data_IF_440657547695
#
_entry.id   IF_440657547695
#
_cell.length_a   1.000
_cell.length_b   1.000
_cell.length_c   1.000
_cell.angle_alpha   90.00
_cell.angle_beta   90.00
_cell.angle_gamma   90.00
#
_symmetry.space_group_name_H-M   'P 1'
#
loop_
_entity.id
_entity.type
_entity.pdbx_description
1 polymer ?
#
# COMPACT_ATOMS: atom_id res chain seq x y z
N UNK A 1 -16.07 18.67 -9.19
CA UNK A 1 -15.45 17.31 -7.99
C UNK A 1 -14.90 15.84 -9.03
N UNK A 2 -13.71 16.28 -9.20
CA UNK A 2 -12.94 15.04 -9.61
C UNK A 2 -13.85 14.03 -9.53
N UNK A 3 -13.95 12.55 -10.41
CA UNK A 3 -14.55 11.49 -9.79
C UNK A 3 -13.24 10.22 -9.72
N UNK A 4 -12.55 10.77 -8.28
CA UNK A 4 -11.49 9.55 -7.79
C UNK A 4 -11.45 8.23 -8.33
N UNK A 5 -10.62 7.55 -8.30
CA UNK A 5 -10.12 6.50 -8.76
C UNK A 5 -10.73 5.67 -7.62
N UNK A 6 -11.42 4.46 -7.95
CA UNK A 6 -12.09 3.65 -6.79
C UNK A 6 -11.26 2.30 -6.39
N UNK A 7 -9.89 2.74 -6.53
CA UNK A 7 -8.96 1.95 -6.42
C UNK A 7 -7.58 1.74 -4.68
N UNK A 8 -7.84 1.02 -4.47
CA UNK A 8 -6.39 0.55 -3.38
C UNK A 8 -5.35 0.00 -3.53
N UNK A 9 -4.10 0.21 -4.02
CA UNK A 9 -3.28 -1.02 -4.27
C UNK A 9 -2.46 -0.67 -2.90
N UNK A 10 -2.61 -2.29 -2.20
CA UNK A 10 -1.83 -2.18 -0.86
C UNK A 10 -0.38 -3.31 -1.10
N UNK A 11 0.69 -2.98 -0.88
CA UNK A 11 2.05 -3.80 -1.07
C UNK A 11 2.28 -4.28 0.36
N UNK A 12 2.59 -5.51 0.80
CA UNK A 12 3.34 -6.30 2.12
C UNK A 12 4.93 -5.18 1.88
N UNK A 13 5.75 -5.39 2.91
CA UNK A 13 6.87 -4.95 2.52
C UNK A 13 8.23 -5.98 2.49
N UNK A 14 8.63 -6.31 3.53
CA UNK A 14 10.02 -7.29 3.88
C UNK A 14 9.10 -8.54 2.50
N UNK A 15 10.25 -9.02 2.30
CA UNK A 15 10.22 -9.99 1.15
C UNK A 15 9.33 -9.80 -0.38
N UNK A 16 8.94 -8.59 -0.10
CA UNK A 16 7.82 -7.87 -0.95
C UNK A 16 8.43 -6.95 -2.00
N UNK A 17 8.72 -5.80 -1.72
CA UNK A 17 9.42 -4.80 -1.82
C UNK A 17 10.41 -4.46 -1.52
N UNK A 18 10.79 -5.23 -0.76
CA UNK A 18 12.38 -5.31 -0.78
C UNK A 18 12.68 -7.25 -0.79
N UNK A 19 13.75 -7.64 -1.18
CA UNK A 19 14.00 -8.82 -1.60
C UNK A 19 14.84 -9.72 0.29
N UNK A 20 14.62 -8.98 1.38
CA UNK A 20 15.03 -9.01 2.71
C UNK A 20 13.81 -8.79 3.40
N UNK A 21 14.43 -9.57 4.85
CA UNK A 21 13.43 -9.24 5.58
C UNK A 21 13.90 -8.00 6.95
N UNK A 22 13.31 -6.83 6.54
CA UNK A 22 14.01 -5.65 7.36
C UNK A 22 13.80 -5.38 8.66
N UNK A 23 12.55 -6.12 8.98
CA UNK A 23 12.17 -6.26 10.60
C UNK A 23 13.29 -7.61 11.23
N UNK A 24 13.86 -8.72 10.54
CA UNK A 24 14.30 -9.30 11.14
C UNK A 24 15.90 -8.97 11.03
N UNK A 25 16.30 -8.15 10.63
CA UNK A 25 17.87 -7.16 10.01
C UNK A 25 17.40 -6.37 11.41
N UNK A 26 16.68 -5.27 12.11
CA UNK A 26 16.82 -4.61 12.60
C UNK A 26 16.54 -5.17 14.25
N UNK A 27 15.44 -6.02 14.23
CA UNK A 27 14.83 -6.65 15.70
C UNK A 27 16.19 -7.22 16.18
N UNK A 28 17.43 -7.28 15.81
CA UNK A 28 18.59 -8.58 16.29
C UNK A 28 18.83 -9.45 16.18
N UNK A 29 18.18 -10.17 15.01
CA UNK A 29 17.93 -11.49 14.40
C UNK A 29 19.39 -11.74 13.68
N UNK A 30 19.80 -10.56 13.11
CA UNK A 30 21.05 -10.47 12.23
C UNK A 30 22.48 -9.52 12.69
N UNK A 31 22.18 -9.00 13.65
CA UNK A 31 23.12 -8.04 14.13
C UNK A 31 23.63 -8.16 15.58
N UNK A 32 22.44 -8.76 16.29
CA UNK A 32 22.85 -9.36 17.67
C UNK A 32 22.10 -8.19 18.90
N UNK A 33 22.08 -6.83 18.33
CA UNK A 33 21.62 -6.16 18.93
C UNK A 33 20.10 -5.22 18.33
N UNK A 34 18.67 -5.15 18.91
CA UNK A 34 17.45 -4.77 18.81
C UNK A 34 17.62 -3.17 18.56
N UNK A 35 17.04 -2.73 17.84
CA UNK A 35 16.99 -1.16 17.32
C UNK A 35 15.62 -1.21 18.04
N UNK A 36 15.55 0.25 17.76
CA UNK A 36 14.19 1.16 17.70
C UNK A 36 14.30 1.77 16.69
N UNK A 37 12.69 1.92 16.63
CA UNK A 37 12.68 2.54 14.78
C UNK A 37 13.34 4.08 14.40
N UNK A 38 13.23 4.18 13.11
CA UNK A 38 14.19 5.52 12.79
C UNK A 38 13.56 6.57 13.29
N UNK A 39 14.50 7.63 13.51
CA UNK A 39 13.84 8.68 14.17
C UNK A 39 13.59 8.37 15.91
N UNK A 40 13.32 7.51 16.50
CA UNK A 40 12.96 7.01 17.48
C UNK A 40 14.14 8.00 18.63
N UNK A 41 13.51 8.33 19.89
CA UNK A 41 14.71 9.59 20.76
C UNK A 41 14.75 8.10 21.09
N UNK A 42 15.08 6.78 21.08
CA UNK A 42 15.79 5.29 21.86
C UNK A 42 17.11 5.66 21.58
N UNK A 43 17.94 5.13 22.60
CA UNK A 43 18.79 4.59 22.17
C UNK A 43 19.44 3.54 21.36
N UNK A 44 19.94 3.34 20.29
CA UNK A 44 20.17 2.75 19.32
C UNK A 44 19.14 2.65 17.97
N UNK A 45 18.73 3.52 18.34
CA UNK A 45 17.24 3.79 16.75
C UNK A 45 18.17 3.79 15.29
N UNK A 46 17.54 2.88 14.44
CA UNK A 46 17.53 2.52 12.89
C UNK A 46 18.43 3.96 12.65
N UNK A 47 19.30 4.15 11.75
CA UNK A 47 19.74 5.18 10.95
C UNK A 47 19.66 4.89 9.42
N UNK A 48 20.31 6.13 8.82
CA UNK A 48 19.83 5.97 7.51
C UNK A 48 21.51 5.48 7.46
N UNK A 49 22.45 5.10 7.88
CA UNK A 49 23.52 4.23 7.36
C UNK A 49 22.73 2.32 7.63
N UNK A 50 22.02 2.15 8.82
CA UNK A 50 21.51 1.32 8.39
C UNK A 50 20.70 0.68 7.71
N UNK A 51 19.79 1.57 6.95
CA UNK A 51 18.59 1.36 6.17
C UNK A 51 19.66 1.20 4.48
N UNK A 52 20.22 2.72 4.58
CA UNK A 52 21.75 1.84 3.49
C UNK A 52 22.32 0.56 3.65
N UNK A 53 22.69 0.06 4.36
CA UNK A 53 23.64 -1.53 4.49
C UNK A 53 22.72 -2.44 4.34
N UNK A 54 21.37 -2.35 4.62
CA UNK A 54 20.03 -3.46 4.71
C UNK A 54 19.86 -3.33 3.01
N UNK A 55 19.79 -2.28 2.32
CA UNK A 55 19.28 -2.35 1.01
C UNK A 55 20.28 -3.13 0.14
N UNK A 56 21.90 -2.11 0.69
CA UNK A 56 22.94 -2.67 -0.28
C UNK A 56 23.46 -3.68 -0.23
N UNK A 57 22.84 -4.58 0.83
CA UNK A 57 23.83 -6.12 0.80
C UNK A 57 22.98 -7.04 1.09
N UNK A 58 21.64 -6.61 2.00
CA UNK A 58 21.15 -8.06 2.19
C UNK A 58 19.28 -7.99 1.78
N UNK A 59 18.90 -6.88 1.61
CA UNK A 59 17.31 -6.10 1.32
C UNK A 59 17.10 -6.42 -0.29
N UNK A 60 17.80 -5.14 -0.51
CA UNK A 60 17.50 -4.65 -2.08
C UNK A 60 16.48 -3.90 -2.32
N UNK A 61 16.15 -3.38 -3.34
CA UNK A 61 14.40 -3.07 -3.60
C UNK A 61 14.33 -4.74 -5.04
N UNK A 62 13.22 -5.17 -4.51
CA UNK A 62 12.91 -6.40 -5.84
C UNK A 62 12.13 -5.60 -6.83
N UNK A 63 12.89 -6.02 -8.19
CA UNK A 63 12.71 -5.78 -9.36
C UNK A 63 12.32 -4.18 -9.44
N UNK A 64 13.53 -3.50 -9.09
CA UNK A 64 13.33 -2.32 -8.35
C UNK A 64 13.24 -1.10 -9.72
N UNK A 65 13.65 -1.47 -11.53
CA UNK A 65 12.67 -0.21 -12.04
C UNK A 65 11.90 -0.76 -12.38
N UNK A 66 11.03 -1.71 -12.57
CA UNK A 66 9.68 -1.91 -12.70
C UNK A 66 8.67 -1.65 -11.44
N UNK A 67 8.99 -2.01 -10.19
CA UNK A 67 8.51 -1.55 -9.17
C UNK A 67 8.01 -0.04 -9.45
N UNK A 68 9.37 0.88 -9.58
CA UNK A 68 9.21 1.93 -9.93
C UNK A 68 8.50 2.75 -10.66
N UNK A 69 8.09 1.98 -11.87
CA UNK A 69 7.38 2.14 -12.87
C UNK A 69 6.26 1.97 -12.49
N UNK A 70 5.90 0.92 -11.80
CA UNK A 70 4.26 0.35 -11.19
C UNK A 70 3.70 1.37 -10.62
N UNK A 71 4.64 1.85 -9.44
CA UNK A 71 4.00 3.00 -8.50
C UNK A 71 4.18 4.35 -9.03
N UNK A 72 5.17 4.57 -9.70
CA UNK A 72 4.81 5.89 -10.70
C UNK A 72 3.41 5.95 -11.58
N UNK A 73 3.68 4.97 -11.82
CA UNK A 73 1.80 4.46 -12.86
C UNK A 73 1.12 5.11 -12.24
N UNK A 74 0.52 4.48 -10.94
CA UNK A 74 -0.43 4.22 -9.84
C UNK A 74 -0.60 5.59 -9.66
N UNK A 75 0.20 6.34 -9.24
CA UNK A 75 0.27 7.64 -8.13
C UNK A 75 -0.14 8.48 -9.31
N UNK A 76 0.83 8.68 -11.00
CA UNK A 76 -0.10 9.87 -11.61
C UNK A 76 -1.50 9.54 -12.07
N UNK A 77 -1.89 8.38 -12.18
CA UNK A 77 -3.07 7.71 -12.42
C UNK A 77 -4.33 8.21 -11.45
N UNK A 78 -4.07 8.06 -10.03
CA UNK A 78 -4.61 8.62 -8.59
C UNK A 78 -5.23 7.55 -8.04
N UNK A 79 -4.43 5.91 -8.38
CA UNK A 79 -4.65 4.93 -7.51
C UNK A 79 -3.84 5.73 -5.84
N UNK A 80 -4.45 5.17 -5.03
CA UNK A 80 -4.09 5.54 -3.54
C UNK A 80 -2.42 4.27 -3.42
N UNK A 81 -2.06 4.17 -2.93
CA UNK A 81 -1.08 3.64 -2.86
C UNK A 81 -1.10 3.23 -1.25
N UNK A 82 -0.82 2.42 -0.39
CA UNK A 82 -0.50 2.06 0.39
C UNK A 82 0.28 0.61 0.94
N UNK A 83 1.83 0.86 2.09
CA UNK A 83 2.30 -0.28 2.08
C UNK A 83 1.58 -0.65 4.01
N UNK A 84 1.54 -2.21 3.75
CA UNK A 84 0.73 -2.66 5.29
C UNK A 84 1.82 -3.92 5.26
N UNK A 85 2.48 -3.71 6.43
CA UNK A 85 3.78 -4.54 7.41
C UNK A 85 3.48 -4.89 8.49
N UNK A 86 3.54 -6.25 9.04
CA UNK A 86 3.51 -6.52 10.44
C UNK A 86 4.75 -5.91 11.16
N UNK A 87 5.49 -4.96 11.48
CA UNK A 87 6.20 -4.46 11.82
C UNK A 87 6.94 -3.30 12.93
N UNK A 88 7.84 -3.32 13.40
CA UNK A 88 7.94 -2.79 14.45
C UNK A 88 8.92 -1.54 13.93
N UNK A 89 8.90 -1.62 12.69
CA UNK A 89 10.33 -0.47 12.13
C UNK A 89 9.23 1.01 10.73
N UNK A 90 7.86 1.10 10.44
CA UNK A 90 7.30 1.63 10.07
C UNK A 90 8.06 3.05 9.70
N UNK A 91 8.59 4.03 10.33
CA UNK A 91 9.49 4.99 10.17
C UNK A 91 10.45 4.58 9.10
N UNK A 92 11.09 3.75 9.76
CA UNK A 92 12.51 2.87 8.31
C UNK A 92 11.82 2.71 7.17
N UNK A 93 10.78 1.94 7.22
CA UNK A 93 10.20 1.65 5.92
C UNK A 93 9.86 3.03 5.25
N UNK A 94 8.93 3.86 5.65
CA UNK A 94 9.01 5.80 5.47
C UNK A 94 10.00 5.92 4.45
N UNK A 95 11.32 5.77 5.42
CA UNK A 95 12.28 5.99 4.91
C UNK A 95 13.17 5.52 3.42
N UNK A 96 12.52 4.47 3.14
CA UNK A 96 12.85 3.07 2.22
C UNK A 96 11.99 4.19 1.04
N UNK A 97 11.06 4.40 1.79
CA UNK A 97 9.86 4.95 0.23
C UNK A 97 10.59 6.37 0.01
N UNK A 98 10.84 7.26 0.84
CA UNK A 98 11.27 8.67 0.76
C UNK A 98 12.80 8.40 -0.60
N UNK A 99 13.58 7.50 -0.08
CA UNK A 99 14.91 7.50 -0.74
C UNK A 99 15.25 6.68 -1.64
N UNK A 100 14.98 5.00 -2.12
CA UNK A 100 14.87 4.01 -2.18
C UNK A 100 14.21 3.55 -3.67
N UNK A 101 13.15 4.16 -3.31
CA UNK A 101 12.16 3.26 -4.50
C UNK A 101 11.88 4.29 -5.70
N UNK A 102 13.01 5.22 -5.82
CA UNK A 102 12.98 6.52 -6.73
C UNK A 102 11.43 7.31 -7.46
N UNK A 103 10.65 7.32 -6.30
CA UNK A 103 9.96 8.01 -6.42
C UNK A 103 9.80 10.33 -6.34
N UNK A 104 9.06 10.70 -6.54
CA UNK A 104 9.69 11.98 -6.49
C UNK A 104 8.94 12.29 -4.98
N UNK A 105 9.29 13.40 -4.35
CA UNK A 105 8.58 13.34 -2.95
C UNK A 105 7.21 13.53 -2.97
N UNK A 106 6.95 14.51 -3.65
CA UNK A 106 4.97 14.22 -3.72
C UNK A 106 4.18 13.21 -3.65
N UNK A 107 5.60 12.13 -4.34
CA UNK A 107 4.55 10.91 -5.13
C UNK A 107 5.33 9.88 -3.44
N UNK A 108 6.33 9.59 -3.12
CA UNK A 108 6.63 9.13 -1.31
C UNK A 108 5.63 9.93 -0.46
N UNK A 109 5.40 10.71 -0.83
CA UNK A 109 4.61 11.60 0.36
C UNK A 109 3.13 10.78 0.49
N UNK A 110 2.75 11.04 -0.68
CA UNK A 110 0.96 10.28 -0.96
C UNK A 110 0.67 8.54 -0.29
N UNK A 111 2.22 8.14 -0.41
CA UNK A 111 2.19 6.52 0.02
C UNK A 111 1.80 6.67 1.40
N UNK A 112 0.85 5.70 1.98
CA UNK A 112 0.57 5.44 3.36
C UNK A 112 1.17 4.18 3.64
N UNK A 113 1.46 4.33 4.93
CA UNK A 113 2.29 3.51 5.50
C UNK A 113 1.46 3.01 6.82
N UNK A 114 1.67 1.78 6.95
CA UNK A 114 0.82 1.06 8.11
C UNK A 114 1.60 -0.20 8.78
N UNK A 115 2.03 0.56 9.98
CA UNK A 115 3.28 -0.53 10.39
C UNK A 115 2.64 -0.68 12.08
N UNK A 116 3.41 -1.13 12.68
CA UNK A 116 3.38 -1.74 14.50
C UNK A 116 2.50 -2.88 14.41
N UNK A 117 2.84 -3.12 15.93
CA UNK A 117 1.93 -4.74 16.40
C UNK A 117 0.48 -4.18 17.00
N UNK A 118 -0.09 -4.51 16.63
CA UNK A 118 -1.56 -3.65 17.39
C UNK A 118 -1.62 -4.37 18.96
N UNK A 119 -1.79 -2.94 19.83
CA UNK A 119 -1.23 -3.78 21.39
C UNK A 119 -2.46 -3.86 22.01
N UNK A 120 -3.90 -4.00 21.24
CA UNK A 120 -5.22 -3.68 21.95
C UNK A 120 -6.03 -4.97 21.64
N UNK A 121 -6.02 -5.07 20.42
CA UNK A 121 -7.66 -5.98 19.74
C UNK A 121 -7.44 -7.44 20.36
N UNK A 122 -6.51 -8.14 21.24
CA UNK A 122 -6.70 -9.38 20.75
C UNK A 122 -5.87 -10.14 22.07
N UNK A 123 -6.23 -9.86 23.47
CA UNK A 123 -6.30 -10.86 24.60
C UNK A 123 -7.35 -11.68 24.33
N UNK A 124 -7.39 -12.47 23.19
CA UNK A 124 -8.27 -13.84 22.56
C UNK A 124 -7.65 -14.48 21.67
N UNK A 125 -5.90 -13.89 21.46
CA UNK A 125 -5.43 -14.83 19.84
C UNK A 125 -4.68 -16.32 20.45
N UNK A 126 -5.07 -17.05 19.53
CA UNK A 126 -4.31 -18.20 19.86
C UNK A 126 -2.83 -18.08 19.02
N UNK A 127 -2.18 -19.43 18.80
CA UNK A 127 -0.75 -19.32 18.20
C UNK A 127 -0.22 -18.21 17.30
N UNK A 128 1.15 -17.78 17.62
CA UNK A 128 1.80 -16.67 17.18
C UNK A 128 1.17 -16.40 15.65
N UNK A 129 1.15 -17.51 14.56
CA UNK A 129 1.16 -17.23 13.23
C UNK A 129 -0.16 -16.73 13.43
N UNK A 130 -1.67 -16.46 13.82
CA UNK A 130 -2.61 -16.22 14.02
C UNK A 130 -2.75 -14.57 14.25
N UNK A 131 -1.74 -14.12 14.98
CA UNK A 131 -1.49 -12.31 15.31
C UNK A 131 -1.05 -11.62 14.21
N UNK A 132 -0.18 -12.26 13.31
CA UNK A 132 0.47 -11.13 12.29
C UNK A 132 -0.37 -10.86 11.43
N UNK A 133 -1.21 -11.71 11.18
CA UNK A 133 -2.12 -12.65 10.03
C UNK A 133 -3.45 -11.70 10.65
N UNK A 134 -3.96 -11.25 11.79
CA UNK A 134 -4.79 -10.39 12.07
C UNK A 134 -4.21 -8.97 12.34
N UNK A 135 -3.16 -8.42 12.75
CA UNK A 135 -2.23 -7.16 12.48
C UNK A 135 -2.55 -6.69 11.41
N UNK A 136 -2.19 -7.51 10.21
CA UNK A 136 -1.99 -7.50 9.22
C UNK A 136 -3.43 -7.24 8.39
N UNK A 137 -4.12 -8.10 8.86
CA UNK A 137 -6.12 -7.65 8.47
C UNK A 137 -5.97 -6.66 8.88
N UNK A 138 -5.70 -5.51 9.96
CA UNK A 138 -6.63 -4.40 11.08
C UNK A 138 -5.73 -2.79 10.04
N UNK A 139 -4.38 -3.46 9.48
CA UNK A 139 -3.73 -2.76 8.66
C UNK A 139 -4.38 -2.08 7.11
N UNK A 140 -4.74 -3.29 6.75
CA UNK A 140 -5.40 -3.13 5.37
C UNK A 140 -6.68 -2.42 5.93
N UNK A 141 -7.70 -2.66 6.77
CA UNK A 141 -8.78 -1.96 7.37
C UNK A 141 -8.72 -0.40 7.37
N UNK A 142 -7.06 -0.21 8.39
CA UNK A 142 -6.86 1.45 8.22
C UNK A 142 -6.36 1.97 6.72
N UNK A 143 -5.62 1.61 5.91
CA UNK A 143 -5.82 1.76 4.91
C UNK A 143 -7.25 2.14 4.27
N UNK A 144 -8.43 1.54 4.18
CA UNK A 144 -9.37 1.50 3.82
C UNK A 144 -10.49 2.51 4.53
N UNK A 145 -9.90 2.66 5.99
CA UNK A 145 -10.35 4.35 6.00
C UNK A 145 -9.61 5.17 6.11
N UNK A 146 -8.02 4.91 5.68
CA UNK A 146 -7.75 6.83 5.52
C UNK A 146 -8.56 6.74 3.64
N UNK A 147 -8.24 5.89 3.03
CA UNK A 147 -8.97 6.19 1.85
C UNK A 147 -10.08 6.61 1.64
N UNK A 148 -10.99 6.47 2.70
CA UNK A 148 -12.99 6.83 2.53
C UNK A 148 -12.36 7.83 3.34
N UNK A 149 -11.63 8.52 4.52
CA UNK A 149 -11.25 9.80 4.65
C UNK A 149 -11.08 11.11 3.93
N UNK A 150 -9.99 10.25 3.06
CA UNK A 150 -9.37 11.02 2.01
C UNK A 150 -10.46 11.35 0.84
N UNK A 151 -11.38 10.85 0.11
CA UNK A 151 -12.61 10.37 -0.95
C UNK A 151 -13.49 10.82 -0.52
N UNK A 152 -13.80 10.41 0.37
CA UNK A 152 -15.57 10.57 1.15
C UNK A 152 -16.35 9.45 0.79
N UNK A 153 -15.38 8.26 0.60
CA UNK A 153 -16.32 7.38 -0.57
C UNK A 153 -14.95 6.16 -0.12
N UNK A 154 -16.07 4.31 0.23
CA UNK A 154 -15.06 3.81 0.14
C UNK A 154 -14.31 3.23 -1.60
N UNK A 155 -12.91 2.22 -1.40
CA UNK A 155 -12.53 1.69 -2.32
C UNK A 155 -13.39 0.81 -2.92
N UNK A 156 -13.91 0.79 -4.58
CA UNK A 156 -14.69 -0.35 -5.00
C UNK A 156 -13.66 -1.77 -4.93
N UNK A 157 -12.20 -1.74 -5.20
CA UNK A 157 -11.53 -2.60 -5.75
C UNK A 157 -10.37 -2.42 -4.88
N UNK A 158 -9.68 -3.39 -3.86
CA UNK A 158 -8.61 -3.55 -3.32
C UNK A 158 -7.51 -4.60 -3.73
N UNK A 159 -6.15 -4.45 -4.79
CA UNK A 159 -5.52 -5.27 -4.64
C UNK A 159 -4.51 -5.45 -3.41
N UNK A 160 -4.30 -6.12 -2.72
CA UNK A 160 -2.65 -7.22 -2.28
C UNK A 160 -1.58 -7.64 -3.08
N UNK A 161 -0.68 -7.18 -2.53
CA UNK A 161 0.37 -7.55 -3.24
C UNK A 161 1.26 -7.92 -1.97
N UNK A 162 1.75 -9.76 -1.86
CA UNK A 162 2.13 -10.04 -0.76
C UNK A 162 3.23 -11.59 -0.98
N UNK A 163 4.32 -11.75 -0.51
CA UNK A 163 5.08 -13.05 -0.61
C UNK A 163 4.49 -14.14 -0.16
N UNK A 164 3.68 -13.82 1.33
CA UNK A 164 3.02 -14.49 1.82
C UNK A 164 1.93 -15.44 1.53
N UNK A 165 1.93 -16.57 0.75
CA UNK A 165 0.55 -17.23 0.00
C UNK A 165 -0.80 -17.18 1.16
N UNK A 166 -0.26 -17.21 2.45
CA UNK A 166 -1.46 -17.29 3.98
C UNK A 166 -1.75 -15.76 3.93
N UNK A 167 -1.12 -14.75 3.43
CA UNK A 167 -2.00 -13.35 3.31
C UNK A 167 -2.58 -13.55 2.66
N UNK A 168 -2.88 -14.00 1.07
CA UNK A 168 -3.31 -14.01 -0.10
C UNK A 168 -4.43 -14.66 -0.34
N UNK A 169 -4.31 -16.35 0.44
CA UNK A 169 -5.64 -16.94 0.53
C UNK A 169 -6.27 -16.72 1.61
N UNK A 170 -6.12 -15.71 2.40
CA UNK A 170 -7.10 -15.64 3.27
C UNK A 170 -7.52 -14.09 3.10
N UNK A 171 -7.33 -13.55 2.20
CA UNK A 171 -8.01 -12.45 1.35
C UNK A 171 -9.12 -12.79 0.95
N UNK A 172 -9.62 -13.39 0.74
CA UNK A 172 -11.04 -14.11 0.46
C UNK A 172 -11.74 -14.15 1.84
N UNK A 173 -11.28 -14.67 2.94
CA UNK A 173 -11.61 -14.71 4.13
C UNK A 173 -11.62 -13.14 5.37
N UNK A 174 -11.34 -11.94 4.15
CA UNK A 174 -10.80 -10.71 4.84
C UNK A 174 -12.14 -10.43 5.79
N UNK A 175 -13.04 -10.58 5.49
CA UNK A 175 -14.48 -9.85 5.46
C UNK A 175 -14.47 -10.56 7.09
N UNK A 176 -14.40 -12.37 7.20
CA UNK A 176 -15.03 -12.79 8.20
C UNK A 176 -13.88 -12.87 9.27
N UNK A 177 -12.68 -12.46 9.06
CA UNK A 177 -11.81 -12.54 9.69
C UNK A 177 -11.94 -10.63 10.62
N UNK A 178 -12.48 -9.71 9.91
CA UNK A 178 -12.46 -8.58 10.37
C UNK A 178 -14.27 -8.16 10.91
N UNK A 179 -14.84 -9.07 10.79
CA UNK A 179 -16.53 -9.09 11.33
C UNK A 179 -16.38 -9.63 12.43
N UNK A 180 -15.12 -10.11 13.08
CA UNK A 180 -14.94 -10.28 14.29
C UNK A 180 -14.90 -8.94 15.19
N UNK A 181 -14.75 -7.86 14.78
CA UNK A 181 -14.31 -6.94 15.78
C UNK A 181 -15.43 -5.78 14.71
N UNK A 182 -16.40 -5.89 14.89
CA UNK A 182 -17.60 -4.85 14.62
C UNK A 182 -17.40 -3.71 15.40
N UNK A 183 -17.05 -3.86 16.61
CA UNK A 183 -16.57 -2.21 17.35
C UNK A 183 -15.83 -1.21 17.28
N UNK A 184 -14.68 -2.16 16.19
CA UNK A 184 -13.41 -1.38 15.81
C UNK A 184 -14.23 -0.56 14.66
N UNK A 185 -14.64 -1.80 13.53
CA UNK A 185 -15.45 -1.27 12.76
C UNK A 185 -16.43 0.67 12.51
N UNK A 186 -17.37 0.01 14.07
CA UNK A 186 -18.18 1.03 14.05
C UNK A 186 -17.42 2.36 14.30
N UNK A 187 -16.66 2.08 15.44
CA UNK A 187 -15.99 3.42 15.90
C UNK A 187 -14.67 4.02 14.51
N UNK A 188 -14.44 3.58 13.86
CA UNK A 188 -13.68 4.13 12.34
C UNK A 188 -15.22 4.17 11.60
N UNK A 189 -16.09 4.38 11.70
CA UNK A 189 -16.99 4.68 10.35
C UNK A 189 -17.53 3.62 9.48
N UNK A 190 -16.92 2.51 9.59
CA UNK A 190 -16.86 1.20 8.67
C UNK A 190 -18.70 0.51 9.81
N UNK A 191 -18.91 -0.50 8.16
CA UNK A 191 -19.55 -1.56 8.60
C UNK A 191 -19.16 -2.86 8.01
N UNK A 192 -19.89 -3.88 8.30
CA UNK A 192 -19.37 -5.37 7.71
C UNK A 192 -19.97 -5.03 6.24
N UNK A 193 -21.27 -4.32 6.02
CA UNK A 193 -21.73 -4.20 4.84
C UNK A 193 -20.59 -3.35 3.89
N UNK A 194 -20.07 -2.24 4.53
CA UNK A 194 -18.89 -1.76 3.79
C UNK A 194 -18.04 -2.69 3.14
N UNK A 195 -17.37 -3.23 3.97
CA UNK A 195 -16.24 -4.65 3.67
C UNK A 195 -16.64 -5.29 2.69
N UNK A 196 -17.93 -6.03 3.03
CA UNK A 196 -18.26 -6.56 1.85
C UNK A 196 -18.65 -6.06 0.63
N UNK A 197 -19.15 -5.08 0.18
CA UNK A 197 -19.27 -4.22 -1.07
C UNK A 197 -17.77 -4.08 -1.90
N UNK A 198 -16.78 -4.16 -1.04
CA UNK A 198 -15.65 -3.95 -1.40
C UNK A 198 -14.74 -5.37 -2.33
N UNK A 199 -14.48 -5.32 -4.03
CA UNK A 199 -13.87 -6.25 -4.35
C UNK A 199 -12.18 -6.37 -3.88
N UNK A 200 -12.07 -7.36 -3.12
CA UNK A 200 -10.19 -7.47 -3.07
C UNK A 200 -9.54 -8.66 -4.05
N UNK A 201 -8.81 -8.38 -4.14
CA UNK A 201 -7.49 -9.02 -4.64
C UNK A 201 -6.37 -9.53 -4.96
N UNK A 202 -6.02 -10.66 -4.51
CA UNK A 202 -4.55 -10.80 -3.89
C UNK A 202 -3.74 -11.26 -5.18
N UNK A 203 -2.26 -10.95 -5.05
CA UNK A 203 -1.36 -11.25 -6.06
C UNK A 203 -0.02 -11.56 -5.15
N UNK A 204 0.43 -13.01 -5.08
CA UNK A 204 1.08 -13.72 -4.53
C UNK A 204 2.79 -13.10 -5.18
N UNK A 205 3.57 -12.49 -4.32
CA UNK A 205 5.29 -12.43 -4.92
C UNK A 205 5.77 -13.71 -5.04
N UNK A 206 6.76 -14.28 -6.20
CA UNK A 206 7.21 -15.49 -6.01
C UNK A 206 8.52 -14.90 -5.05
N UNK A 207 9.13 -16.03 -4.51
CA UNK A 207 10.76 -16.06 -3.76
C UNK A 207 11.55 -15.76 -4.51
N UNK A 208 10.94 -16.56 -6.39
CA UNK A 208 12.46 -15.91 -7.63
C UNK A 208 11.17 -15.95 -8.26
N UNK A 209 11.28 -14.52 -8.39
CA UNK A 209 10.34 -13.91 -9.95
C UNK A 209 11.77 -12.88 -10.92
N UNK A 210 12.21 -13.71 -11.88
CA UNK A 210 13.39 -12.90 -13.01
C UNK A 210 12.65 -12.24 -13.54
N UNK A 211 11.74 -12.46 -13.95
CA UNK A 211 10.52 -11.82 -14.96
C UNK A 211 9.48 -10.59 -14.64
N UNK A 212 9.28 -10.82 -13.21
CA UNK A 212 8.48 -9.85 -12.55
C UNK A 212 6.83 -9.83 -12.60
N UNK A 213 6.44 -10.93 -13.27
CA UNK A 213 5.11 -11.38 -13.86
C UNK A 213 4.03 -10.81 -12.62
N UNK A 214 4.37 -11.12 -11.57
CA UNK A 214 3.31 -10.22 -10.41
C UNK A 214 3.20 -8.57 -10.89
N UNK A 215 4.36 -7.86 -11.38
CA UNK A 215 4.07 -6.26 -11.55
C UNK A 215 2.94 -6.02 -12.59
N UNK A 216 3.24 -7.24 -13.67
CA UNK A 216 2.41 -7.15 -14.94
C UNK A 216 0.78 -7.22 -14.53
N UNK A 217 0.59 -7.94 -13.65
CA UNK A 217 -0.95 -8.17 -13.08
C UNK A 217 -1.10 -6.90 -12.14
N UNK A 218 -0.29 -6.20 -11.34
CA UNK A 218 -0.52 -4.66 -10.84
C UNK A 218 -0.85 -4.44 -11.94
N UNK A 219 0.41 -4.23 -12.96
CA UNK A 219 -0.37 -2.44 -13.99
C UNK A 219 -1.72 -3.04 -15.09
N UNK A 220 -1.77 -4.56 -14.68
CA UNK A 220 -3.55 -4.66 -15.44
C UNK A 220 -4.08 -4.31 -14.40
N UNK A 221 -4.01 -3.53 -13.04
CA UNK A 221 -4.94 -3.62 -11.94
C UNK A 221 -5.12 -2.17 -12.23
N UNK A 222 -3.54 -1.63 -12.12
CA UNK A 222 -4.13 0.00 -12.48
C UNK A 222 -4.36 0.36 -13.77
N UNK A 223 -4.34 -0.52 -14.57
CA UNK A 223 -4.75 0.08 -16.11
C UNK A 223 -6.57 -0.26 -15.93
N UNK A 224 -7.46 -0.81 -15.18
CA UNK A 224 -8.36 -1.34 -15.70
C UNK A 224 -8.89 -0.10 -14.48
N UNK A 225 -8.72 0.19 -13.55
CA UNK A 225 -9.07 0.92 -12.35
C UNK A 225 -9.22 2.34 -12.86
N UNK A 226 -8.73 2.38 -14.22
CA UNK A 226 -8.49 4.40 -14.64
C UNK A 226 -10.07 4.76 -14.58
N UNK A 227 -10.41 5.88 -13.70
CA UNK A 227 -11.47 6.80 -14.29
C UNK A 227 -10.64 7.42 -15.60
N UNK A 228 -11.87 6.49 -17.10
CA UNK A 228 -11.10 7.55 -17.92
C UNK A 228 -12.09 9.38 -17.69
N UNK A 229 -11.35 10.02 -17.34
CA UNK A 229 -12.34 11.35 -17.94
C UNK A 229 -12.54 11.46 -19.01
N UNK A 230 -13.97 10.86 -19.99
CA UNK A 230 -14.24 11.75 -21.03
C UNK A 230 -13.21 12.96 -21.52
N UNK A 231 -12.58 12.61 -21.77
CA UNK A 231 -11.81 14.29 -23.09
C UNK A 231 -13.17 14.95 -23.87
N UNK A 232 -13.82 15.88 -23.01
CA UNK A 232 -14.79 16.53 -23.60
C UNK A 232 -14.34 17.89 -23.06
N UNK A 233 -14.88 18.87 -24.06
CA UNK A 233 -14.21 19.78 -23.89
C UNK A 233 -12.53 20.75 -24.27
N UNK A 234 -12.63 20.63 -25.41
CA UNK A 234 -11.71 22.11 -26.10
C UNK A 234 -11.91 21.67 -27.85
N UNK A 235 -12.84 21.34 -28.42
CA UNK A 235 -13.04 21.81 -29.53
C UNK A 235 -14.35 22.79 -29.44
N UNK A 236 -14.85 23.68 -29.11
CA UNK A 236 -15.63 24.76 -29.39
C UNK A 236 -15.32 24.77 -31.05
N UNK A 237 -16.92 24.49 -31.28
CA UNK A 237 -17.03 24.39 -33.20
C UNK A 237 -16.46 26.57 -33.06
N UNK A 238 -16.27 26.06 -34.54
CA UNK A 238 -15.29 28.07 -35.06
C UNK A 238 -16.96 28.20 -35.46
N UNK A 239 -17.90 28.93 -34.80
CA UNK A 239 -18.74 29.96 -35.13
C UNK A 239 -18.35 30.24 -36.55
N UNK A 240 -19.24 30.29 -37.41
CA UNK A 240 -19.01 31.21 -38.59
C UNK A 240 -18.58 32.57 -38.78
N UNK A 241 -18.00 33.83 -39.12
CA UNK A 241 -18.11 34.79 -39.16
C UNK A 241 -18.87 34.92 -40.44
N UNK A 242 -20.29 35.54 -39.82
CA UNK A 242 -21.10 36.37 -41.03
C UNK A 242 -21.81 37.26 -40.21
N UNK A 243 -21.07 38.71 -40.01
CA UNK A 243 -22.45 39.94 -39.42
C UNK A 243 -21.11 40.85 -39.69
N UNK A 244 -21.88 41.43 -41.18
CA UNK A 244 -22.14 42.83 -41.58
C UNK A 244 -21.05 43.20 -42.33
N UNK A 245 -21.69 43.30 -43.90
CA UNK A 245 -20.98 44.42 -45.06
C UNK A 245 -22.75 45.10 -45.27
N UNK A 246 -22.97 45.68 -44.64
CA UNK A 246 -24.10 46.74 -45.25
C UNK A 246 -23.62 47.88 -44.32
N UNK A 247 -22.92 48.69 -45.05
CA UNK A 247 -23.30 50.07 -45.06
C UNK A 247 -22.10 50.93 -46.53
#
# INVERSE_FOLDING_TARGET
MAKGNSALLIFDFDNTITNGHMHGTFSGRHFGVKKSDYNSAAEGAVTDADIRKFIENEGGIKNKEKLKSVLKSALSRGVEVAIVSFTGYPNAVKRVVENHLGLSKEQADSVSIFGHFPKHYDFQLPERGQRDQFGKNLHICKAIVKYKDKNGRLPKTVMLVDDDKTNIEKINEFVESVSKREGWLKENGLSIEDINNIKFKGVQVPQQDKDAHYLERVQKFVNANLVQEPIYENLKKEEPIYQNLQD
#
